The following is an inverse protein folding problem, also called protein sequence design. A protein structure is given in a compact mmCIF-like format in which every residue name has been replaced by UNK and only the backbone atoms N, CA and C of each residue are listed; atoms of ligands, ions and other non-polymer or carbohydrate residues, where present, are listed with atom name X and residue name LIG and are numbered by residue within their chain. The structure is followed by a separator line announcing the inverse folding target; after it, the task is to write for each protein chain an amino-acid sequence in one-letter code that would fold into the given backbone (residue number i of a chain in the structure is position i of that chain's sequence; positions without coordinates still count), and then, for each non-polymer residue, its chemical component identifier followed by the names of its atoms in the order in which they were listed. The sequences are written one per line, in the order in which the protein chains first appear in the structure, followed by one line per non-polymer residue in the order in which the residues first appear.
data_IF_688360206491
#
_entry.id   IF_688360206491
#
_cell.length_a   1.000
_cell.length_b   1.000
_cell.length_c   1.000
_cell.angle_alpha   90.00
_cell.angle_beta   90.00
_cell.angle_gamma   90.00
#
_symmetry.space_group_name_H-M   'P 1'
#
loop_
_entity.id
_entity.type
_entity.pdbx_description
1 polymer ?
#
# COMPACT_ATOMS: atom_id res chain seq x y z
N UNK A 1 -1.29 -11.27 -7.02
CA UNK A 1 -0.20 -10.32 -6.06
C UNK A 1 -1.01 -9.64 -4.86
N UNK A 2 0.19 -9.65 -3.86
CA UNK A 2 -0.19 -9.99 -2.20
C UNK A 2 -0.29 -8.64 -1.51
N UNK A 3 -1.50 -8.30 -1.51
CA UNK A 3 -2.19 -7.22 -0.25
C UNK A 3 -1.19 -6.80 0.31
N UNK A 4 -0.90 -7.93 1.02
CA UNK A 4 -0.15 -8.21 2.29
C UNK A 4 0.97 -7.50 2.01
N UNK A 5 1.90 -7.61 1.20
CA UNK A 5 3.74 -7.05 0.43
C UNK A 5 3.38 -5.86 0.14
N UNK A 6 2.32 -4.88 0.11
CA UNK A 6 2.05 -3.18 -0.10
C UNK A 6 1.39 -2.87 1.81
N UNK A 7 0.88 -3.63 2.49
CA UNK A 7 0.74 -3.26 3.78
C UNK A 7 2.35 -3.36 4.50
N UNK A 8 3.17 -3.80 4.14
CA UNK A 8 4.30 -4.10 5.40
C UNK A 8 4.98 -3.34 4.41
N UNK A 9 5.15 -2.91 3.01
CA UNK A 9 6.08 -1.35 2.99
C UNK A 9 5.53 0.08 3.08
N UNK A 10 4.16 -0.01 3.85
CA UNK A 10 3.43 1.22 4.59
C UNK A 10 3.93 0.84 5.67
N UNK A 11 3.74 -0.02 6.26
CA UNK A 11 4.41 0.02 7.86
C UNK A 11 5.98 0.39 8.19
N UNK A 12 6.54 -0.11 7.48
CA UNK A 12 8.20 0.49 7.16
C UNK A 12 8.38 2.27 7.03
N UNK A 13 7.22 2.54 6.59
CA UNK A 13 7.60 4.31 6.64
C UNK A 13 7.00 5.11 7.55
N UNK A 14 6.07 4.49 8.78
CA UNK A 14 5.41 5.16 9.19
C UNK A 14 5.90 4.90 10.50
N UNK A 15 6.97 4.12 10.99
CA UNK A 15 7.94 3.95 12.12
C UNK A 15 8.35 5.48 12.52
N UNK A 16 7.92 6.74 12.84
CA UNK A 16 8.08 7.31 13.65
C UNK A 16 8.78 7.35 15.01
N UNK A 17 9.81 7.40 15.34
CA UNK A 17 10.74 6.79 16.21
C UNK A 17 10.71 8.27 17.09
N UNK A 18 9.08 7.74 18.24
CA UNK A 18 9.47 8.74 19.42
C UNK A 18 10.17 8.62 20.10
N UNK A 19 11.47 8.85 20.61
CA UNK A 19 12.14 9.59 21.73
C UNK A 19 11.07 9.46 22.90
N UNK A 20 11.15 8.68 23.81
CA UNK A 20 10.39 8.25 24.87
C UNK A 20 10.28 9.44 25.73
N UNK A 21 8.91 9.62 25.86
CA UNK A 21 8.23 10.73 26.66
C UNK A 21 7.32 9.82 27.33
N UNK A 22 7.17 9.70 28.92
CA UNK A 22 6.52 8.48 29.55
C UNK A 22 5.19 8.48 29.45
N UNK A 23 4.56 10.05 28.76
CA UNK A 23 3.35 9.78 28.15
C UNK A 23 3.27 9.51 27.05
N UNK A 24 3.66 8.82 25.93
CA UNK A 24 3.79 8.95 24.95
C UNK A 24 2.32 7.61 24.32
N UNK A 25 1.21 8.42 23.64
CA UNK A 25 0.29 7.97 23.33
C UNK A 25 0.40 7.03 21.89
N UNK A 26 -0.51 5.93 22.02
CA UNK A 26 0.00 5.10 20.48
C UNK A 26 -1.14 5.21 19.99
N UNK A 27 -1.43 5.29 18.86
CA UNK A 27 -2.42 5.14 17.91
C UNK A 27 -2.21 3.78 17.17
N UNK A 28 -3.49 3.36 16.79
CA UNK A 28 -3.85 2.11 15.76
C UNK A 28 -4.29 2.57 15.09
N UNK A 29 -3.44 1.85 13.34
CA UNK A 29 -5.04 2.10 12.14
C UNK A 29 -4.85 0.89 11.57
N UNK A 30 -5.92 0.14 10.65
CA UNK A 30 -5.74 -0.90 10.24
C UNK A 30 -5.93 -0.63 8.62
N UNK A 31 -4.39 -0.94 8.44
CA UNK A 31 -3.91 -0.51 7.16
C UNK A 31 -5.20 -1.13 5.97
N UNK A 32 -5.70 -2.08 6.02
CA UNK A 32 -6.26 -2.74 4.93
C UNK A 32 -7.90 -2.06 5.11
N UNK A 33 -8.29 -1.77 5.96
CA UNK A 33 -9.55 -1.27 5.81
C UNK A 33 -9.93 0.65 5.47
N UNK A 34 -8.53 0.96 5.80
CA UNK A 34 -8.12 2.04 5.17
C UNK A 34 -8.46 2.73 3.71
N UNK A 35 -7.27 1.40 2.88
CA UNK A 35 -7.10 0.81 1.56
C UNK A 35 -8.28 1.11 1.41
N UNK A 36 -8.84 -0.09 1.46
CA UNK A 36 -10.50 -1.10 1.22
C UNK A 36 -11.12 0.64 1.12
N UNK A 37 -11.21 1.52 1.94
CA UNK A 37 -12.35 1.99 1.66
C UNK A 37 -11.55 3.27 0.93
N UNK A 38 -10.46 3.51 0.25
CA UNK A 38 -10.00 4.67 -0.62
C UNK A 38 -10.37 4.26 -2.19
N UNK A 39 -10.98 5.44 -2.61
CA UNK A 39 -11.48 5.82 -3.68
C UNK A 39 -10.51 5.37 -4.88
N UNK A 40 -9.27 6.37 -4.19
CA UNK A 40 -7.56 6.29 -5.23
C UNK A 40 -7.64 4.37 -5.36
N UNK A 41 -7.20 3.92 -4.08
CA UNK A 41 -6.61 2.79 -4.07
C UNK A 41 -7.63 1.38 -4.85
N UNK A 42 -9.06 1.62 -4.67
CA UNK A 42 -9.40 1.34 -5.56
C UNK A 42 -10.00 1.50 -7.14
N UNK A 43 -9.44 2.40 -7.56
CA UNK A 43 -8.87 2.82 -9.02
C UNK A 43 -7.56 2.52 -9.50
N UNK A 44 -6.47 2.71 -8.46
CA UNK A 44 -5.54 2.30 -9.14
C UNK A 44 -5.33 0.75 -9.23
N UNK A 45 -6.16 -0.41 -7.89
CA UNK A 45 -6.54 -1.69 -8.43
C UNK A 45 -7.35 -2.41 -9.57
N UNK A 46 -7.89 -1.30 -10.12
CA UNK A 46 -8.89 -1.35 -11.44
C UNK A 46 -8.05 -0.93 -12.71
N UNK A 47 -7.14 0.09 -12.60
CA UNK A 47 -6.03 0.09 -13.43
C UNK A 47 -5.14 -0.94 -13.72
N UNK A 48 -4.49 -1.25 -12.44
CA UNK A 48 -3.51 -2.64 -12.39
C UNK A 48 -4.04 -3.69 -13.19
N UNK A 49 -5.27 -4.38 -13.01
CA UNK A 49 -5.99 -4.87 -13.74
C UNK A 49 -6.04 -5.10 -14.97
N UNK A 50 -6.49 -4.12 -15.24
CA UNK A 50 -6.84 -3.67 -16.98
C UNK A 50 -5.10 -3.68 -17.71
N UNK A 51 -4.20 -3.29 -16.98
CA UNK A 51 -2.93 -3.44 -17.66
C UNK A 51 -2.71 -4.83 -17.26
N UNK A 52 -2.90 -5.45 -16.69
CA UNK A 52 -2.45 -7.17 -16.21
C UNK A 52 -3.09 -8.04 -17.61
N UNK A 53 -4.58 -7.44 -18.04
CA UNK A 53 -5.48 -8.16 -19.02
C UNK A 53 -4.55 -7.91 -20.38
N UNK A 54 -4.10 -6.82 -20.29
CA UNK A 54 -3.50 -6.11 -21.51
C UNK A 54 -1.91 -6.80 -22.00
N UNK A 55 -1.45 -6.95 -21.11
CA UNK A 55 0.18 -7.31 -21.07
C UNK A 55 -0.25 -9.24 -20.98
N UNK A 56 -1.17 -9.46 -20.44
CA UNK A 56 -1.47 -11.06 -20.93
C UNK A 56 -1.64 -11.32 -22.14
N UNK A 57 -3.04 -10.35 -23.04
CA UNK A 57 -3.25 -10.78 -24.37
C UNK A 57 -2.09 -9.70 -25.02
N UNK A 58 -0.87 -9.37 -24.90
CA UNK A 58 0.05 -9.23 -25.53
C UNK A 58 0.92 -10.22 -25.32
N UNK A 59 1.01 -10.99 -24.44
CA UNK A 59 2.18 -12.58 -23.98
C UNK A 59 1.21 -13.40 -25.33
N UNK A 60 0.05 -13.75 -25.12
CA UNK A 60 -0.55 -14.38 -25.67
C UNK A 60 -0.68 -14.78 -27.48
N UNK A 61 -0.75 -12.81 -28.35
CA UNK A 61 -0.87 -12.98 -29.26
C UNK A 61 0.91 -13.12 -29.50
N UNK A 62 1.83 -12.25 -28.79
CA UNK A 62 3.02 -12.56 -29.26
C UNK A 62 3.88 -13.87 -29.46
N UNK A 63 3.17 -14.81 -28.46
CA UNK A 63 4.40 -15.61 -28.16
C UNK A 63 3.87 -17.08 -28.95
N UNK A 64 2.93 -16.63 -30.33
CA UNK A 64 2.51 -17.76 -31.15
C UNK A 64 3.14 -18.02 -31.85
N UNK A 65 4.32 -17.47 -32.18
CA UNK A 65 5.54 -17.56 -33.08
C UNK A 65 6.97 -17.55 -32.37
N UNK A 66 6.87 -17.37 -30.79
CA UNK A 66 8.33 -17.52 -30.72
C UNK A 66 9.06 -18.62 -30.17
N UNK A 67 10.33 -18.72 -29.91
CA UNK A 67 10.88 -19.92 -29.16
C UNK A 67 10.42 -20.00 -27.94
N UNK A 68 11.09 -20.76 -26.90
CA UNK A 68 10.77 -20.60 -25.64
C UNK A 68 12.15 -20.20 -25.16
N UNK A 69 13.14 -19.40 -25.59
CA UNK A 69 13.80 -18.31 -25.51
C UNK A 69 13.46 -16.82 -25.59
N UNK A 70 12.79 -17.00 -26.91
CA UNK A 70 11.85 -15.52 -26.43
C UNK A 70 10.58 -15.15 -26.04
N UNK A 71 10.16 -16.42 -25.41
CA UNK A 71 8.94 -16.11 -24.71
C UNK A 71 9.23 -15.87 -23.41
N UNK A 72 10.33 -16.24 -22.63
CA UNK A 72 10.83 -16.50 -21.46
C UNK A 72 11.18 -14.53 -21.61
N UNK A 73 11.50 -14.44 -22.51
CA UNK A 73 12.60 -12.89 -22.39
C UNK A 73 11.55 -12.15 -22.66
N UNK A 74 10.30 -11.91 -23.03
CA UNK A 74 8.94 -11.86 -23.58
C UNK A 74 8.84 -11.89 -22.20
N UNK A 75 8.08 -12.68 -21.24
CA UNK A 75 7.37 -12.97 -19.92
C UNK A 75 8.28 -11.50 -19.24
N UNK A 76 9.24 -11.84 -19.37
CA UNK A 76 10.33 -10.85 -18.03
C UNK A 76 10.07 -9.62 -18.32
N UNK A 77 10.26 -8.78 -19.93
CA UNK A 77 9.42 -7.63 -20.16
C UNK A 77 8.15 -6.94 -19.92
N UNK A 78 7.20 -8.32 -20.23
CA UNK A 78 6.22 -7.74 -19.70
C UNK A 78 5.57 -7.43 -17.83
N UNK A 79 6.47 -8.88 -17.39
CA UNK A 79 6.50 -8.36 -15.86
C UNK A 79 7.30 -7.21 -15.02
N UNK A 80 8.21 -7.01 -15.84
CA UNK A 80 8.79 -5.31 -15.66
C UNK A 80 7.92 -4.68 -15.96
N UNK A 81 7.71 -4.51 -16.92
CA UNK A 81 6.56 -3.39 -17.13
C UNK A 81 5.09 -3.04 -16.07
N UNK A 82 4.28 -4.04 -15.88
CA UNK A 82 3.52 -4.05 -14.64
C UNK A 82 3.87 -4.10 -13.28
N UNK A 83 4.86 -4.17 -13.25
CA UNK A 83 5.80 -3.62 -12.01
C UNK A 83 5.84 -2.43 -11.65
N UNK A 84 6.53 -1.86 -12.63
CA UNK A 84 6.44 -0.41 -13.39
C UNK A 84 5.14 0.33 -12.98
N UNK A 85 4.12 -0.19 -13.51
CA UNK A 85 2.90 0.15 -13.44
C UNK A 85 1.89 0.15 -12.33
N UNK A 86 2.36 -0.84 -11.55
CA UNK A 86 2.20 -0.96 -9.91
C UNK A 86 2.69 0.03 -9.24
N UNK A 87 3.89 0.35 -9.32
CA UNK A 87 4.35 1.51 -8.82
C UNK A 87 4.02 2.96 -8.95
N UNK A 88 3.56 3.25 -10.18
CA UNK A 88 3.73 4.38 -10.37
C UNK A 88 1.84 4.37 -9.94
N UNK A 89 1.28 3.59 -9.99
CA UNK A 89 -0.06 3.52 -9.22
C UNK A 89 -0.17 3.95 -7.85
N UNK A 90 1.02 3.00 -7.39
CA UNK A 90 0.74 2.86 -5.71
C UNK A 90 0.97 3.85 -5.18
N UNK A 91 2.10 4.27 -5.61
CA UNK A 91 2.88 5.22 -5.01
C UNK A 91 2.55 6.29 -4.30
N UNK A 92 1.42 7.74 -5.35
CA UNK A 92 0.22 8.44 -4.90
C UNK A 92 -0.25 8.11 -3.89
N UNK A 93 -1.08 6.67 -3.92
CA UNK A 93 -2.02 6.37 -2.78
C UNK A 93 -0.97 6.27 -1.09
N UNK A 94 0.05 5.69 -1.24
CA UNK A 94 0.89 5.36 -0.20
C UNK A 94 1.34 6.89 0.60
N UNK A 95 1.56 7.73 -0.40
CA UNK A 95 1.81 9.20 -0.15
C UNK A 95 0.73 10.03 0.40
N UNK A 96 -0.13 9.57 -0.15
CA UNK A 96 -1.56 10.08 0.33
C UNK A 96 -1.97 9.16 2.06
N UNK A 97 -1.95 8.12 1.66
CA UNK A 97 -2.24 7.54 3.50
C UNK A 97 -1.23 7.85 3.94
N UNK A 98 0.20 8.40 4.09
CA UNK A 98 1.42 8.52 5.13
C UNK A 98 0.64 9.68 5.48
N UNK A 99 0.10 11.25 4.45
CA UNK A 99 -0.17 12.40 4.73
C UNK A 99 -1.37 12.21 5.81
N UNK A 100 -2.19 11.54 5.50
CA UNK A 100 -3.51 11.38 6.12
C UNK A 100 -3.23 10.63 7.99
N UNK A 101 -2.57 9.63 8.03
CA UNK A 101 -2.00 8.64 8.75
C UNK A 101 -1.23 10.25 9.49
N UNK A 102 -0.15 10.88 9.42
CA UNK A 102 0.34 12.23 10.15
C UNK A 102 -0.46 13.33 10.52
N UNK A 103 -1.58 13.21 9.61
CA UNK A 103 -2.63 15.13 10.60
C UNK A 103 -3.52 13.69 10.93
N UNK A 104 -4.04 12.25 10.77
CA UNK A 104 -4.96 12.17 12.33
C UNK A 104 -4.25 11.76 13.81
N UNK A 105 -2.54 11.23 13.48
CA UNK A 105 -2.17 12.00 14.78
C UNK A 105 -1.74 12.88 15.48
N UNK A 106 -1.89 13.80 14.76
CA UNK A 106 -1.27 15.04 14.88
C UNK A 106 -2.74 15.86 15.74
N UNK A 107 -3.64 15.32 14.88
CA UNK A 107 -5.22 15.91 15.08
C UNK A 107 -5.76 15.08 16.47
N UNK A 108 -5.03 13.97 17.06
CA UNK A 108 -5.23 13.25 18.30
C UNK A 108 -4.38 13.06 19.14
N UNK A 109 -3.21 13.53 19.11
CA UNK A 109 -1.82 14.26 19.70
C UNK A 109 -1.79 12.59 19.88
N UNK A 110 -0.96 12.03 19.04
CA UNK A 110 -0.46 10.82 19.02
C UNK A 110 0.56 10.45 18.65
N UNK A 111 1.72 10.00 19.28
CA UNK A 111 3.16 9.68 19.29
C UNK A 111 3.80 8.53 18.15
N UNK A 112 2.91 7.95 18.51
CA UNK A 112 3.41 6.40 17.15
C UNK A 112 2.27 6.42 16.70
N UNK A 113 1.96 5.27 15.87
CA UNK A 113 0.82 4.35 14.87
C UNK A 113 1.28 3.51 14.53
N UNK A 114 0.76 2.57 14.86
CA UNK A 114 1.05 1.24 14.57
C UNK A 114 0.01 0.13 14.17
N UNK A 115 0.06 -0.60 13.13
CA UNK A 115 -0.77 -1.34 12.41
C UNK A 115 -1.30 -2.25 13.37
N UNK A 116 -2.43 -3.34 13.40
CA UNK A 116 -2.74 -4.41 13.84
C UNK A 116 -1.67 -5.50 13.86
N UNK A 117 -0.93 -6.19 14.79
CA UNK A 117 -0.31 -7.28 14.86
C UNK A 117 1.05 -6.45 14.96
N UNK A 118 1.73 -5.21 14.76
CA UNK A 118 2.71 -4.42 14.64
C UNK A 118 3.11 -4.10 16.42
N UNK A 119 1.77 -4.32 17.47
CA UNK A 119 2.13 -4.06 18.89
C UNK A 119 2.17 -5.74 19.53
N UNK A 120 3.37 -5.91 19.85
CA UNK A 120 3.84 -7.48 20.77
C UNK A 120 3.58 -6.80 22.28
N UNK A 121 3.50 -6.12 22.57
CA UNK A 121 3.23 -5.44 24.19
C UNK A 121 2.62 -4.10 23.94
N UNK A 122 2.21 -3.79 25.04
CA UNK A 122 1.85 -2.53 25.57
C UNK A 122 0.17 -2.45 25.13
N UNK A 123 -0.10 -0.66 25.50
CA UNK A 123 -1.53 -0.28 25.40
C UNK A 123 -2.18 0.44 24.13
N UNK A 124 -3.11 0.56 23.30
CA UNK A 124 -3.42 1.55 22.49
C UNK A 124 -4.33 2.35 23.13
N UNK A 125 -3.97 3.31 22.94
CA UNK A 125 -4.92 4.36 23.52
C UNK A 125 -6.26 4.86 22.72
N UNK A 126 -5.56 4.87 21.42
CA UNK A 126 -6.63 5.53 20.55
C UNK A 126 -6.73 4.93 18.66
N UNK A 127 -7.95 4.74 18.62
CA UNK A 127 -8.25 3.61 17.06
C UNK A 127 -8.09 4.88 16.36
N UNK A 128 -7.01 4.88 15.00
CA UNK A 128 -6.69 6.25 14.51
C UNK A 128 -7.63 6.00 12.74
N UNK A 129 -8.30 4.76 12.54
CA UNK A 129 -8.72 4.25 11.17
C UNK A 129 -9.78 4.56 10.79
N UNK A 130 -10.87 5.85 11.55
CA UNK A 130 -11.91 6.54 10.78
C UNK A 130 -11.17 7.65 10.74
N UNK A 131 -10.39 8.20 10.94
CA UNK A 131 -10.01 9.88 10.90
C UNK A 131 -8.43 9.03 10.06
N UNK A 132 -8.35 8.49 9.80
CA UNK A 132 -7.38 8.06 8.41
C UNK A 132 -8.59 8.27 6.89
N UNK A 133 -9.24 7.16 7.35
CA UNK A 133 -10.00 6.81 6.33
C UNK A 133 -10.78 8.33 5.72
N UNK A 134 -11.14 9.52 7.02
CA UNK A 134 -11.78 10.24 6.31
C UNK A 134 -10.54 10.95 5.75
N UNK A 135 -9.36 11.60 6.17
CA UNK A 135 -8.59 12.41 5.29
C UNK A 135 -7.92 11.69 3.87
N UNK A 136 -8.16 10.02 4.11
CA UNK A 136 -8.27 9.42 2.57
C UNK A 136 -8.80 9.81 1.39
N UNK A 137 -10.12 10.90 1.57
CA UNK A 137 -11.30 11.30 1.28
C UNK A 137 -10.59 12.57 -0.21
#
# INVERSE_FOLDING_TARGET
MNKTVLAAALLAAASFGAYGMADAATGIVNVNAVLQGSADFQKAGKELAGEQQKLQNQYNSKSKTMTNEQKAELAKELNQKLAEKEKDLMTPVQEKFKAAVEKAAKDKKVDTVVAPGGLLYGTVDVDLTADVQKNMK
#
